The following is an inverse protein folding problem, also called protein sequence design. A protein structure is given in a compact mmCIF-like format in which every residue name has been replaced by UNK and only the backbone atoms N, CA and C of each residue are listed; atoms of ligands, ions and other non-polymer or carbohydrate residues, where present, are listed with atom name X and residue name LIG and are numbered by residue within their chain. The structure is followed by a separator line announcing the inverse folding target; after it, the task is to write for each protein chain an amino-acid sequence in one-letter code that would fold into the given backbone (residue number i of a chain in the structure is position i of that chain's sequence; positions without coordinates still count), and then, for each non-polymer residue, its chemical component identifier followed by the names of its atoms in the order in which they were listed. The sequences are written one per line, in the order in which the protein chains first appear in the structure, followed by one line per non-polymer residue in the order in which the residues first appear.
data_IF_161231317667
#
_entry.id   IF_161231317667
#
_cell.length_a   1.000
_cell.length_b   1.000
_cell.length_c   1.000
_cell.angle_alpha   90.00
_cell.angle_beta   90.00
_cell.angle_gamma   90.00
#
_symmetry.space_group_name_H-M   'P 1'
#
loop_
_entity.id
_entity.type
_entity.pdbx_description
1 polymer ?
#
# COMPACT_ATOMS: atom_id res chain seq x y z
N UNK A 1 16.71 -8.75 0.92
CA UNK A 1 15.50 -8.06 1.17
C UNK A 1 15.63 -6.30 1.96
N UNK A 2 15.94 -6.07 2.97
CA UNK A 2 16.35 -5.22 3.76
C UNK A 2 16.76 -3.76 2.91
N UNK A 3 17.31 -4.19 1.57
CA UNK A 3 17.86 -2.91 0.73
C UNK A 3 16.78 -2.56 -0.24
N UNK A 4 15.65 -3.47 -0.33
CA UNK A 4 14.46 -3.12 -1.32
C UNK A 4 13.15 -2.19 -0.26
N UNK A 5 13.76 -2.95 0.43
CA UNK A 5 12.20 -2.26 2.24
C UNK A 5 12.91 -1.06 2.15
N UNK A 6 14.44 -0.91 2.62
CA UNK A 6 14.72 0.42 2.47
C UNK A 6 14.38 1.54 1.40
N UNK A 7 14.26 0.85 -0.12
CA UNK A 7 14.15 1.63 -1.10
C UNK A 7 12.50 2.15 -1.21
N UNK A 8 12.09 0.92 -0.71
CA UNK A 8 10.10 1.06 -1.16
C UNK A 8 10.09 2.28 0.41
N UNK A 9 10.85 2.25 1.67
CA UNK A 9 10.36 3.22 2.38
C UNK A 9 10.90 4.39 2.19
N UNK A 10 11.88 4.63 1.50
CA UNK A 10 12.83 5.72 0.89
C UNK A 10 12.40 6.58 -0.28
N UNK A 11 11.64 5.44 -0.78
CA UNK A 11 11.25 5.77 -2.46
C UNK A 11 9.54 6.69 -2.33
N UNK A 12 9.43 7.45 -1.09
CA UNK A 12 8.05 8.31 -1.15
C UNK A 12 6.78 7.39 -1.83
N UNK A 13 6.79 6.14 -1.41
CA UNK A 13 5.88 5.22 -2.47
C UNK A 13 4.83 4.77 -1.14
N UNK A 14 4.80 4.97 0.03
CA UNK A 14 4.00 4.73 0.98
C UNK A 14 2.78 5.80 0.54
N UNK A 15 1.54 5.94 0.62
CA UNK A 15 0.77 6.53 1.34
C UNK A 15 -0.45 6.55 2.15
N UNK A 16 -0.59 7.65 3.01
CA UNK A 16 -1.89 7.51 3.77
C UNK A 16 -3.19 8.24 3.05
N UNK A 17 -4.02 7.90 2.87
CA UNK A 17 -4.87 8.49 2.03
C UNK A 17 -6.26 8.67 3.11
N UNK A 18 -6.79 10.32 3.56
CA UNK A 18 -7.44 10.62 4.52
C UNK A 18 -8.52 10.70 3.71
N UNK A 19 -9.96 10.35 3.42
CA UNK A 19 -11.00 10.20 3.28
C UNK A 19 -12.08 10.90 4.22
N UNK A 20 -12.11 12.04 3.96
CA UNK A 20 -12.50 13.39 4.90
C UNK A 20 -13.65 13.03 5.33
N UNK A 21 -15.19 12.96 4.32
CA UNK A 21 -16.25 13.15 4.76
C UNK A 21 -16.84 11.99 5.40
N UNK A 22 -15.82 11.30 5.02
CA UNK A 22 -16.38 9.39 5.85
C UNK A 22 -15.40 9.39 7.25
N UNK A 23 -14.19 10.11 7.56
CA UNK A 23 -13.44 9.82 8.63
C UNK A 23 -12.65 8.51 8.73
N UNK A 24 -12.25 8.26 7.65
CA UNK A 24 -11.43 6.93 6.95
C UNK A 24 -10.23 7.44 6.65
N UNK A 25 -9.09 7.01 7.26
CA UNK A 25 -7.53 6.53 6.58
C UNK A 25 -7.02 4.91 6.17
N UNK A 26 -6.90 4.80 4.99
CA UNK A 26 -6.77 4.00 3.96
C UNK A 26 -5.17 4.10 3.78
N UNK A 27 -4.28 3.08 4.35
CA UNK A 27 -3.00 2.73 3.41
C UNK A 27 -2.36 2.37 2.75
N UNK A 28 -2.02 2.62 1.76
CA UNK A 28 -1.36 2.26 0.30
C UNK A 28 -0.10 2.45 -0.06
N UNK A 29 0.39 1.69 -0.95
CA UNK A 29 1.95 2.05 -1.28
C UNK A 29 1.46 1.81 -3.16
N UNK A 30 2.51 2.39 -3.71
CA UNK A 30 2.20 2.75 -5.59
C UNK A 30 3.24 1.23 -5.55
N UNK A 31 2.83 0.92 -6.50
CA UNK A 31 3.94 -0.19 -7.89
C UNK A 31 5.23 0.41 -7.94
N UNK A 32 6.40 -0.48 -8.43
CA UNK A 32 7.15 0.34 -8.90
C UNK A 32 6.78 1.70 -10.07
N UNK A 33 5.60 1.14 -10.80
CA UNK A 33 5.45 1.91 -12.12
C UNK A 33 4.40 3.20 -11.93
N UNK A 34 4.29 2.95 -10.51
CA UNK A 34 3.36 3.81 -10.31
C UNK A 34 1.71 4.06 -10.79
N UNK A 35 1.81 2.72 -11.27
CA UNK A 35 0.70 2.81 -12.34
C UNK A 35 -0.68 1.99 -11.47
N UNK A 36 -0.61 1.56 -10.38
CA UNK A 36 -1.29 1.01 -9.45
C UNK A 36 -0.66 1.18 -7.61
N UNK A 37 -2.20 0.92 -6.91
CA UNK A 37 -1.79 0.92 -5.64
C UNK A 37 -2.19 -0.23 -5.29
N UNK A 38 -1.59 -0.82 -4.38
CA UNK A 38 -1.52 -2.12 -3.09
C UNK A 38 -2.27 -1.49 -2.27
N UNK A 39 -3.36 -2.19 -1.27
CA UNK A 39 -3.88 -1.83 -0.38
C UNK A 39 -2.87 -2.55 0.65
N UNK A 40 -2.81 -1.61 1.69
CA UNK A 40 -2.09 -1.99 2.95
C UNK A 40 -2.96 -1.87 3.73
N UNK A 41 -2.77 -2.66 5.06
CA UNK A 41 -3.46 -2.67 6.63
C UNK A 41 -2.04 -3.44 7.38
N UNK A 42 -1.34 -2.29 7.88
CA UNK A 42 0.07 -2.00 8.35
C UNK A 42 -0.08 -3.57 9.50
N UNK A 43 1.01 -4.17 9.30
CA UNK A 43 1.18 -5.44 10.49
C UNK A 43 0.27 -6.55 9.90
N UNK A 44 -0.75 -7.09 9.40
CA UNK A 44 -1.82 -7.55 9.02
C UNK A 44 -1.86 -7.95 7.47
N UNK A 45 -2.07 -7.39 6.09
CA UNK A 45 -2.39 -7.55 5.05
C UNK A 45 -1.36 -6.59 3.95
N UNK A 46 -1.21 -7.14 2.90
CA UNK A 46 -1.07 -6.27 1.73
C UNK A 46 -1.59 -6.70 0.18
N UNK A 47 -2.22 -6.24 -0.28
CA UNK A 47 -2.94 -6.77 -1.58
C UNK A 47 -1.44 -7.03 -2.50
N UNK A 48 -0.65 -7.14 -2.49
CA UNK A 48 0.22 -7.49 -3.35
C UNK A 48 0.85 -8.78 -3.86
N UNK A 49 0.94 -9.46 -4.58
CA UNK A 49 1.17 -11.00 -5.63
C UNK A 49 2.20 -11.55 -4.27
N UNK A 50 3.66 -10.46 -3.86
CA UNK A 50 4.17 -11.22 -2.68
C UNK A 50 3.59 -11.24 -1.91
N UNK A 51 2.62 -10.76 -0.92
CA UNK A 51 1.67 -11.27 0.23
C UNK A 51 0.95 -12.15 -0.15
N UNK A 52 0.47 -12.71 -0.85
CA UNK A 52 -0.66 -13.93 -1.53
C UNK A 52 0.51 -14.51 -1.54
N UNK A 53 1.14 -14.90 -2.37
CA UNK A 53 2.27 -16.10 -3.08
C UNK A 53 2.88 -16.32 -1.65
N UNK A 54 3.85 -15.83 -0.93
CA UNK A 54 4.48 -15.87 -0.37
C UNK A 54 5.04 -15.58 1.08
N UNK A 55 4.01 -14.82 1.74
CA UNK A 55 3.51 -14.29 2.86
C UNK A 55 2.01 -15.48 3.15
N UNK A 56 1.22 -15.13 2.72
CA UNK A 56 0.20 -16.33 3.05
C UNK A 56 -0.59 -17.60 2.23
N UNK A 57 0.12 -17.67 0.81
CA UNK A 57 -0.29 -19.13 0.27
C UNK A 57 0.96 -20.21 0.88
N UNK A 58 2.19 -19.97 0.37
CA UNK A 58 3.26 -20.61 0.56
C UNK A 58 4.30 -20.95 1.80
N UNK A 59 3.83 -19.45 2.94
CA UNK A 59 4.67 -19.46 3.97
C UNK A 59 6.03 -19.35 3.79
N UNK A 60 6.52 -18.87 3.13
CA UNK A 60 7.53 -18.51 2.33
C UNK A 60 8.75 -17.26 3.03
N UNK A 61 8.27 -16.52 3.40
CA UNK A 61 8.36 -15.42 4.07
C UNK A 61 7.40 -15.16 5.21
N UNK A 62 7.75 -14.27 5.93
CA UNK A 62 6.92 -13.47 7.10
C UNK A 62 5.96 -12.48 6.76
N UNK A 63 6.65 -11.13 6.30
CA UNK A 63 6.15 -10.30 5.78
C UNK A 63 6.24 -10.02 3.97
N UNK A 64 5.57 -8.76 3.27
CA UNK A 64 6.25 -8.56 2.21
C UNK A 64 6.95 -7.05 2.56
N UNK A 65 7.01 -7.00 1.23
CA UNK A 65 8.31 -5.35 1.10
C UNK A 65 7.52 -4.41 1.78
N UNK A 66 5.80 -4.22 1.55
CA UNK A 66 4.64 -2.96 1.72
C UNK A 66 5.11 -3.10 2.81
N UNK A 67 4.71 -4.44 3.62
CA UNK A 67 4.64 -4.09 5.07
C UNK A 67 5.54 -4.07 5.99
N UNK A 68 6.71 -4.38 5.51
CA UNK A 68 8.15 -4.06 6.13
C UNK A 68 7.91 -3.00 6.07
N UNK A 69 8.57 -2.17 4.83
CA UNK A 69 8.51 -0.79 5.04
C UNK A 69 7.41 0.02 5.72
N UNK A 70 6.32 -0.60 5.78
CA UNK A 70 5.77 0.57 6.87
C UNK A 70 5.69 0.47 8.14
N UNK A 71 5.94 -0.46 8.41
CA UNK A 71 7.25 -0.47 9.84
C UNK A 71 8.23 -0.06 10.41
N UNK A 72 9.17 -0.04 8.54
CA UNK A 72 10.72 1.06 8.87
C UNK A 72 9.94 2.27 8.80
N UNK A 73 8.92 3.01 8.29
CA UNK A 73 8.45 3.83 8.06
C UNK A 73 8.32 4.99 9.05
N UNK A 74 8.93 5.87 9.71
CA UNK A 74 8.62 7.01 10.51
C UNK A 74 7.76 8.04 10.05
N UNK A 75 7.41 8.29 8.62
CA UNK A 75 6.67 9.43 8.26
C UNK A 75 6.60 8.71 6.79
N UNK A 76 4.97 9.13 6.74
CA UNK A 76 3.98 8.34 5.55
C UNK A 76 3.60 9.58 5.06
N UNK A 77 3.34 9.66 3.80
CA UNK A 77 3.26 11.17 2.89
C UNK A 77 0.98 10.67 3.05
N UNK A 78 0.85 11.83 3.55
CA UNK A 78 -0.70 12.17 3.89
C UNK A 78 -1.50 12.59 2.26
N UNK A 79 -2.58 12.37 1.87
CA UNK A 79 -3.30 12.54 1.14
C UNK A 79 -4.32 12.94 1.29
N UNK A 80 -5.59 14.12 1.55
CA UNK A 80 -6.74 14.02 1.87
C UNK A 80 -7.53 14.46 0.56
N UNK A 81 -8.87 13.52 0.57
CA UNK A 81 -10.04 13.72 -0.27
C UNK A 81 -11.12 13.59 -0.09
N UNK A 82 -11.96 13.88 -0.70
CA UNK A 82 -13.64 13.57 -0.19
C UNK A 82 -13.72 12.11 -0.97
N UNK A 83 -14.82 11.16 -0.84
CA UNK A 83 -15.00 10.15 -0.80
C UNK A 83 -15.72 9.93 -2.21
N UNK A 84 -16.20 11.18 -2.95
CA UNK A 84 -16.06 11.15 -4.37
C UNK A 84 -14.97 11.34 -5.55
N UNK A 85 -13.65 12.22 -4.64
CA UNK A 85 -12.87 12.25 -5.33
C UNK A 85 -12.08 10.80 -5.11
N UNK A 86 -12.17 10.22 -4.34
CA UNK A 86 -11.53 8.83 -3.92
C UNK A 86 -11.98 7.70 -4.61
N UNK A 87 -13.08 7.74 -5.19
CA UNK A 87 -13.78 7.00 -6.05
C UNK A 87 -13.77 7.27 -7.45
N UNK A 88 -13.80 8.26 -7.82
CA UNK A 88 -13.61 8.61 -9.13
C UNK A 88 -11.39 8.39 -9.99
N UNK A 89 -10.79 8.65 -8.53
CA UNK A 89 -9.15 9.06 -9.34
C UNK A 89 -8.76 7.57 -8.34
N UNK A 90 -8.56 7.29 -6.77
CA UNK A 90 -8.14 6.71 -6.08
C UNK A 90 -8.60 4.70 -6.27
N UNK A 91 -9.44 4.88 -6.12
CA UNK A 91 -10.29 3.41 -5.98
C UNK A 91 -9.93 2.52 -7.00
N UNK A 92 -9.84 3.38 -8.72
CA UNK A 92 -9.23 2.22 -10.10
C UNK A 92 -8.16 1.49 -9.65
N UNK A 93 -6.96 2.53 -8.88
CA UNK A 93 -5.54 2.25 -9.26
C UNK A 93 -5.56 1.33 -7.92
N UNK A 94 -6.25 0.87 -7.22
CA UNK A 94 -6.68 -0.02 -5.85
C UNK A 94 -6.36 -1.40 -6.71
N UNK A 95 -7.63 -1.38 -7.22
CA UNK A 95 -8.11 -2.37 -7.84
C UNK A 95 -8.15 -2.57 -9.35
N UNK A 96 -6.62 -1.95 -9.74
CA UNK A 96 -6.93 -2.30 -11.47
C UNK A 96 -6.07 -3.44 -11.62
N UNK A 97 -6.46 -4.01 -12.78
CA UNK A 97 -6.61 -5.52 -13.25
C UNK A 97 -7.45 -7.06 -12.18
N UNK A 98 -8.61 -6.24 -11.63
CA UNK A 98 -9.20 -7.12 -11.13
C UNK A 98 -10.93 -7.63 -12.07
N UNK A 99 -10.81 -6.70 -13.11
CA UNK A 99 -12.20 -6.64 -13.87
C UNK A 99 -11.03 -6.09 -15.10
#
# INVERSE_FOLDING_TARGET
MERRALRAAAGARLVKIVVEDLGVTIHAAYSADYDRLYLVIPGEFCSCPSYLFDVFLRRAADKCVHLEAFELASNVREVRVSYEEFRKRIYPLLFRGLL
#
